data_IF_785292192099
#
_entry.id   IF_785292192099
#
_cell.length_a   1.000
_cell.length_b   1.000
_cell.length_c   1.000
_cell.angle_alpha   90.00
_cell.angle_beta   90.00
_cell.angle_gamma   90.00
#
_symmetry.space_group_name_H-M   'P 1'
#
loop_
_entity.id
_entity.type
_entity.pdbx_description
1 polymer ?
#
# COMPACT_ATOMS: atom_id res chain seq x y z
N UNK A 1 25.48 -1.66 5.82
CA UNK A 1 23.77 -2.17 5.16
C UNK A 1 22.91 -1.06 6.10
N UNK A 2 22.38 -0.60 5.27
CA UNK A 2 21.18 -0.46 6.03
C UNK A 2 19.45 -1.31 5.30
N UNK A 3 18.96 -1.72 6.54
CA UNK A 3 17.83 -2.65 6.25
C UNK A 3 16.35 -2.02 6.37
N UNK A 4 15.49 -1.68 5.21
CA UNK A 4 14.38 -1.33 5.05
C UNK A 4 13.36 -2.58 5.88
N UNK A 5 12.69 -3.21 6.69
CA UNK A 5 12.13 -3.72 7.44
C UNK A 5 10.47 -3.80 6.66
N UNK A 6 9.53 -4.77 7.16
CA UNK A 6 8.62 -4.75 6.67
C UNK A 6 6.95 -3.89 6.68
N UNK A 7 7.49 -2.81 7.31
CA UNK A 7 7.23 -1.74 7.96
C UNK A 7 7.60 -0.18 7.00
N UNK A 8 8.62 -0.66 6.50
CA UNK A 8 9.50 0.64 5.53
C UNK A 8 10.27 0.87 5.97
N UNK A 9 10.29 0.79 7.38
CA UNK A 9 11.22 1.66 8.50
C UNK A 9 12.80 1.67 7.92
N UNK A 10 14.14 2.34 8.14
CA UNK A 10 15.66 1.80 7.26
C UNK A 10 15.99 1.48 9.36
N UNK A 11 17.01 0.47 9.13
CA UNK A 11 17.86 0.69 10.18
C UNK A 11 19.46 0.17 9.80
N UNK A 12 20.28 0.39 10.87
CA UNK A 12 21.54 0.02 10.20
C UNK A 12 21.26 -1.31 10.86
N UNK A 13 21.88 -2.38 9.73
CA UNK A 13 22.53 -3.78 9.99
C UNK A 13 23.93 -4.01 10.11
N UNK A 14 24.23 -3.83 11.07
CA UNK A 14 26.12 -3.92 11.19
C UNK A 14 26.10 -6.05 11.05
N UNK A 15 27.35 -6.08 10.02
CA UNK A 15 26.83 -7.85 9.59
C UNK A 15 26.25 -7.97 8.23
N UNK A 16 25.60 -7.18 7.73
CA UNK A 16 24.74 -7.27 6.72
C UNK A 16 23.65 -8.86 7.09
N UNK A 17 22.81 -8.82 6.07
CA UNK A 17 21.76 -10.11 6.22
C UNK A 17 22.52 -11.49 6.89
N UNK A 18 23.42 -11.74 6.90
CA UNK A 18 24.12 -12.64 7.72
C UNK A 18 24.19 -12.76 9.30
N UNK A 19 24.06 -11.82 9.74
CA UNK A 19 24.43 -11.85 10.99
C UNK A 19 22.87 -11.93 11.71
N UNK A 20 22.41 -12.92 11.93
CA UNK A 20 21.32 -13.57 12.19
C UNK A 20 20.82 -12.75 13.79
N UNK A 21 21.43 -12.48 14.57
CA UNK A 21 21.24 -11.65 16.05
C UNK A 21 21.30 -10.24 15.61
N UNK A 22 21.62 -9.65 14.42
CA UNK A 22 21.23 -7.93 14.22
C UNK A 22 19.93 -8.21 13.33
N UNK A 23 20.03 -8.91 12.21
CA UNK A 23 18.98 -9.03 11.36
C UNK A 23 17.73 -9.14 12.20
N UNK A 24 17.23 -10.45 13.16
CA UNK A 24 16.48 -10.51 14.31
C UNK A 24 16.09 -9.44 15.28
N UNK A 25 17.21 -8.35 15.50
CA UNK A 25 16.96 -7.67 16.48
C UNK A 25 16.01 -6.21 15.44
N UNK A 26 16.47 -6.09 14.20
CA UNK A 26 15.96 -4.70 13.52
C UNK A 26 14.75 -5.24 12.80
N UNK A 27 14.41 -6.34 12.90
CA UNK A 27 13.06 -6.84 12.99
C UNK A 27 12.44 -7.34 13.85
N UNK A 28 12.64 -6.96 14.53
CA UNK A 28 11.88 -6.25 16.43
C UNK A 28 11.72 -7.96 16.50
N UNK A 29 12.95 -9.21 16.40
CA UNK A 29 12.86 -10.23 17.31
C UNK A 29 14.20 -10.45 18.01
N UNK A 30 13.68 -10.83 18.86
CA UNK A 30 14.87 -11.29 20.05
C UNK A 30 15.81 -13.25 19.52
N UNK A 31 16.31 -13.02 19.31
CA UNK A 31 17.24 -14.60 18.63
C UNK A 31 17.39 -15.26 20.25
N UNK A 32 16.72 -16.16 20.32
CA UNK A 32 16.88 -16.88 21.36
C UNK A 32 17.42 -18.76 21.52
N UNK A 33 17.61 -19.41 22.57
CA UNK A 33 17.99 -20.48 22.22
C UNK A 33 16.82 -21.48 21.75
N UNK A 34 15.12 -21.26 21.64
CA UNK A 34 14.44 -21.67 21.48
C UNK A 34 14.09 -21.60 20.24
N UNK A 35 14.52 -19.83 19.74
CA UNK A 35 13.81 -19.63 18.39
C UNK A 35 13.74 -17.94 18.12
N UNK A 36 13.42 -16.94 17.51
CA UNK A 36 12.89 -16.25 17.29
C UNK A 36 11.56 -15.48 17.96
N UNK A 37 12.32 -14.73 18.93
CA UNK A 37 11.01 -14.72 20.08
C UNK A 37 10.94 -12.75 19.82
N UNK A 38 9.01 -13.13 19.65
CA UNK A 38 8.72 -11.39 19.98
C UNK A 38 7.07 -11.30 20.58
N UNK A 39 7.19 -10.59 21.95
CA UNK A 39 6.48 -10.97 23.32
C UNK A 39 6.53 -12.05 23.88
N UNK A 40 5.03 -12.85 23.79
CA UNK A 40 4.94 -14.23 24.20
C UNK A 40 4.96 -15.16 23.11
N UNK A 41 5.33 -15.03 21.83
CA UNK A 41 5.45 -15.96 20.55
C UNK A 41 6.60 -16.21 20.07
N UNK A 42 7.31 -16.86 20.03
CA UNK A 42 8.62 -17.84 19.45
C UNK A 42 8.18 -18.61 18.52
N UNK A 43 8.78 -18.15 17.17
CA UNK A 43 9.31 -19.18 16.14
C UNK A 43 10.97 -20.42 16.06
N UNK A 44 10.40 -21.40 16.16
CA UNK A 44 11.65 -21.99 15.48
C UNK A 44 12.16 -21.40 14.40
N UNK A 45 13.93 -21.12 14.79
CA UNK A 45 14.47 -21.56 13.31
C UNK A 45 14.76 -22.38 12.40
N UNK A 46 15.36 -23.32 13.37
CA UNK A 46 15.18 -25.29 12.60
C UNK A 46 16.15 -25.41 11.66
N UNK A 47 16.94 -24.35 11.59
CA UNK A 47 18.31 -24.44 10.96
C UNK A 47 17.86 -23.85 9.40
N UNK A 48 16.69 -22.84 9.28
CA UNK A 48 16.64 -21.88 8.49
C UNK A 48 17.38 -20.45 8.46
N UNK A 49 17.43 -19.72 7.45
CA UNK A 49 17.89 -18.70 7.85
C UNK A 49 16.61 -17.71 8.59
N UNK A 50 16.78 -16.66 8.95
CA UNK A 50 15.83 -15.26 10.24
C UNK A 50 14.93 -15.32 9.15
N UNK A 51 14.64 -14.67 7.78
CA UNK A 51 13.86 -14.53 6.82
C UNK A 51 13.14 -15.24 6.75
N UNK A 52 13.48 -16.74 5.86
CA UNK A 52 12.71 -17.90 5.91
C UNK A 52 11.91 -18.11 7.25
N UNK A 53 12.58 -18.31 8.41
CA UNK A 53 11.46 -18.69 9.43
C UNK A 53 10.94 -17.54 10.24
N UNK A 54 10.85 -16.55 9.22
CA UNK A 54 9.84 -15.55 9.80
C UNK A 54 8.20 -15.57 8.66
N UNK A 55 9.03 -16.17 7.55
CA UNK A 55 8.86 -16.26 6.53
C UNK A 55 8.01 -14.49 5.36
N UNK A 56 10.00 -13.82 5.55
CA UNK A 56 9.91 -12.94 4.88
C UNK A 56 11.02 -13.15 3.85
N UNK A 57 10.67 -12.14 2.38
CA UNK A 57 11.64 -12.14 1.38
C UNK A 57 12.22 -10.78 1.40
N UNK A 58 13.45 -11.00 1.18
CA UNK A 58 14.53 -9.83 0.80
C UNK A 58 15.60 -9.79 -0.23
N UNK A 59 15.22 -8.48 -0.85
CA UNK A 59 16.12 -7.84 -2.34
C UNK A 59 17.49 -7.10 -1.21
N UNK A 60 18.35 -7.06 -1.73
CA UNK A 60 19.72 -6.67 -1.58
C UNK A 60 19.68 -6.52 -2.80
N UNK A 61 20.87 -4.90 -2.82
CA UNK A 61 21.65 -3.91 -3.20
C UNK A 61 23.10 -4.06 -3.20
N UNK A 62 23.89 -4.78 -3.23
CA UNK A 62 25.25 -4.85 -2.39
C UNK A 62 26.19 -3.88 -2.70
N UNK A 63 26.51 -3.01 -4.07
CA UNK A 63 26.39 -2.47 -4.40
C UNK A 63 26.42 -0.70 -3.33
N UNK A 64 25.33 -0.74 -3.41
CA UNK A 64 24.75 0.68 -1.79
C UNK A 64 24.61 0.02 -0.85
N UNK A 65 24.51 -1.19 -0.77
CA UNK A 65 24.70 -1.28 1.03
C UNK A 65 23.45 -1.47 1.16
N UNK A 66 22.06 -1.72 1.08
CA UNK A 66 20.99 -1.33 1.00
C UNK A 66 20.42 -2.97 0.65
N UNK A 67 19.36 -3.28 1.86
CA UNK A 67 18.64 -4.37 1.71
C UNK A 67 16.91 -3.79 2.11
N UNK A 68 15.63 -4.02 1.54
CA UNK A 68 14.55 -4.40 1.75
C UNK A 68 14.28 -5.75 2.32
N UNK A 69 12.92 -5.78 2.74
CA UNK A 69 12.32 -7.28 3.16
C UNK A 69 10.64 -7.00 2.69
N UNK A 70 10.03 -8.10 2.54
CA UNK A 70 8.43 -7.90 2.43
C UNK A 70 8.11 -9.41 3.15
N UNK A 71 7.07 -9.75 3.22
CA UNK A 71 6.08 -11.17 3.71
C UNK A 71 6.35 -11.92 2.70
N UNK A 72 6.53 -12.94 2.46
CA UNK A 72 5.91 -14.26 1.21
C UNK A 72 4.55 -14.09 1.16
N UNK A 73 4.74 -14.77 -0.24
CA UNK A 73 2.87 -14.94 -0.60
C UNK A 73 1.85 -15.61 0.09
N UNK A 74 3.00 -16.56 1.28
CA UNK A 74 1.74 -17.29 2.12
C UNK A 74 1.90 -16.93 3.37
N UNK A 75 2.79 -15.70 3.74
CA UNK A 75 2.50 -15.15 4.81
C UNK A 75 1.25 -13.74 4.84
N UNK A 76 1.27 -13.62 3.44
CA UNK A 76 0.18 -12.65 3.09
C UNK A 76 -0.46 -12.62 3.29
N UNK A 77 -1.21 -14.25 2.38
CA UNK A 77 -2.39 -14.52 2.36
C UNK A 77 -3.29 -14.59 3.43
N UNK A 78 -2.11 -15.22 4.62
CA UNK A 78 -2.62 -15.73 5.94
C UNK A 78 -3.19 -14.48 6.20
N UNK A 79 -1.98 -12.93 6.40
CA UNK A 79 -2.99 -11.92 7.05
C UNK A 79 -4.43 -11.81 6.45
N UNK A 80 -4.29 -11.69 4.95
CA UNK A 80 -5.40 -11.33 4.40
C UNK A 80 -7.01 -12.23 4.45
N UNK A 81 -6.39 -13.39 4.71
CA UNK A 81 -7.49 -14.74 5.11
C UNK A 81 -8.01 -14.51 6.32
N UNK A 82 -7.25 -14.12 7.08
CA UNK A 82 -7.72 -13.50 8.76
C UNK A 82 -8.86 -12.36 8.61
N UNK A 83 -9.45 -12.26 7.71
CA UNK A 83 -10.10 -11.10 7.56
C UNK A 83 -10.22 -9.47 8.28
N UNK A 84 -9.05 -9.71 9.30
CA UNK A 84 -8.88 -8.39 9.93
C UNK A 84 -8.29 -7.54 9.24
N UNK A 85 -8.61 -6.31 9.55
CA UNK A 85 -7.63 -5.23 9.01
C UNK A 85 -6.42 -5.05 8.92
N UNK A 86 -5.47 -5.22 7.97
CA UNK A 86 -4.31 -5.09 8.44
C UNK A 86 -3.89 -3.93 8.95
N UNK A 87 -3.10 -4.02 10.54
CA UNK A 87 -2.57 -2.35 11.17
C UNK A 87 -1.66 -1.47 9.85
N UNK A 88 -2.01 -0.19 9.91
CA UNK A 88 -1.39 0.81 9.33
C UNK A 88 -0.64 1.84 10.53
N UNK A 89 0.73 2.01 10.73
CA UNK A 89 1.20 2.92 11.70
C UNK A 89 1.80 4.01 10.41
N UNK A 90 1.60 4.93 10.16
CA UNK A 90 2.62 5.77 8.67
C UNK A 90 2.45 7.05 9.20
N UNK A 91 2.96 7.63 8.91
CA UNK A 91 3.18 9.10 8.86
C UNK A 91 2.45 10.02 7.41
N UNK A 92 1.80 11.28 8.67
CA UNK A 92 1.17 12.61 7.92
C UNK A 92 2.24 13.29 6.98
N UNK A 93 2.07 14.47 6.12
CA UNK A 93 2.67 15.28 4.95
C UNK A 93 3.76 15.66 6.03
N UNK A 94 3.37 16.27 7.05
CA UNK A 94 4.42 16.69 8.28
C UNK A 94 5.52 15.32 8.82
N UNK A 95 5.00 14.57 8.80
CA UNK A 95 6.04 13.74 9.11
C UNK A 95 5.54 13.13 10.49
N UNK A 96 4.80 13.42 11.26
CA UNK A 96 3.67 12.91 12.43
C UNK A 96 2.80 11.99 12.13
N UNK A 97 2.79 11.27 13.54
CA UNK A 97 2.44 9.67 13.39
C UNK A 97 0.77 9.54 13.30
N UNK A 98 0.61 9.00 12.54
CA UNK A 98 -1.32 8.62 12.06
C UNK A 98 -1.48 7.13 12.13
N UNK A 99 -2.22 6.74 12.80
CA UNK A 99 -2.75 5.20 12.38
C UNK A 99 -4.36 5.17 12.06
N UNK A 100 -4.12 3.78 11.33
CA UNK A 100 -5.77 3.73 10.57
C UNK A 100 -6.25 2.84 12.05
N UNK A 101 -5.50 2.36 12.99
CA UNK A 101 -6.16 1.38 14.24
C UNK A 101 -7.22 2.55 15.27
N UNK A 102 -6.38 3.63 15.12
CA UNK A 102 -6.93 4.66 15.71
C UNK A 102 -8.20 5.29 15.75
N UNK A 103 -9.05 4.38 14.85
CA UNK A 103 -10.39 4.76 14.37
C UNK A 103 -10.63 3.65 15.21
N UNK A 104 -10.56 2.43 15.46
CA UNK A 104 -11.41 1.31 15.31
C UNK A 104 -12.30 1.40 16.09
N UNK A 105 -13.75 0.78 16.48
CA UNK A 105 -14.70 0.72 16.65
C UNK A 105 -15.46 1.47 16.22
N UNK A 106 -15.20 1.99 14.99
CA UNK A 106 -16.31 2.69 13.54
C UNK A 106 -16.45 2.08 12.46
N UNK A 107 -16.88 1.84 11.63
CA UNK A 107 -17.42 1.94 10.26
C UNK A 107 -16.00 2.40 9.81
N UNK A 108 -14.92 2.25 9.14
CA UNK A 108 -14.39 2.99 8.34
C UNK A 108 -14.02 2.39 6.99
N UNK A 109 -13.48 3.57 6.52
CA UNK A 109 -12.99 3.39 4.63
C UNK A 109 -11.20 4.36 4.47
N UNK A 110 -10.66 2.89 4.18
CA UNK A 110 -9.51 3.34 3.46
C UNK A 110 -9.75 3.75 2.08
N UNK A 111 -9.23 4.85 2.09
CA UNK A 111 -9.22 5.43 0.70
C UNK A 111 -7.67 5.89 0.19
N UNK A 112 -7.02 4.88 -0.70
CA UNK A 112 -5.89 4.95 -1.51
C UNK A 112 -5.83 6.08 -2.69
N UNK A 113 -4.92 7.13 -2.51
CA UNK A 113 -4.35 7.87 -3.74
C UNK A 113 -3.26 7.85 -3.98
N UNK A 114 -2.60 8.89 -5.13
CA UNK A 114 -1.34 9.36 -5.36
C UNK A 114 -1.54 10.83 -6.05
N UNK A 115 -0.44 11.30 -6.12
CA UNK A 115 0.07 12.84 -6.61
C UNK A 115 0.09 12.26 -8.07
N UNK A 116 0.40 11.74 -8.58
CA UNK A 116 0.72 11.03 -9.77
C UNK A 116 -0.85 10.36 -10.84
N UNK A 117 -2.16 10.54 -9.65
CA UNK A 117 -3.11 9.98 -10.49
C UNK A 117 -4.17 10.79 -10.64
N UNK A 118 -5.58 10.48 -11.50
CA UNK A 118 -6.47 11.92 -11.13
C UNK A 118 -7.05 11.88 -9.68
N UNK A 119 -6.81 10.58 -8.57
CA UNK A 119 -7.84 10.67 -7.94
C UNK A 119 -7.44 11.80 -6.69
N UNK A 120 -6.05 12.30 -7.00
CA UNK A 120 -5.80 13.40 -6.10
C UNK A 120 -6.75 14.67 -6.04
N UNK A 121 -7.79 14.55 -6.79
CA UNK A 121 -8.28 16.05 -7.04
C UNK A 121 -9.78 15.51 -5.94
N UNK A 122 -9.64 14.25 -5.56
CA UNK A 122 -10.93 13.90 -5.30
C UNK A 122 -11.25 13.68 -3.85
N UNK A 123 -10.21 14.06 -2.85
CA UNK A 123 -10.39 14.72 -1.51
C UNK A 123 -11.72 15.25 -0.70
N UNK A 124 -11.96 16.30 -1.93
CA UNK A 124 -12.83 17.21 -1.52
C UNK A 124 -13.63 16.09 -1.62
N UNK A 125 -14.08 15.49 -2.29
CA UNK A 125 -15.49 14.54 -2.59
C UNK A 125 -15.53 13.45 -1.52
N UNK A 126 -13.90 13.10 -0.64
CA UNK A 126 -14.89 12.24 0.25
C UNK A 126 -14.77 13.01 1.60
N UNK A 127 -14.08 14.16 1.48
CA UNK A 127 -14.33 14.97 2.37
C UNK A 127 -16.01 15.72 2.83
N UNK A 128 -16.81 15.57 1.64
CA UNK A 128 -18.38 15.54 1.75
C UNK A 128 -18.61 14.29 2.29
N UNK A 129 -18.36 12.76 2.40
CA UNK A 129 -19.26 11.92 2.49
C UNK A 129 -18.86 12.06 3.89
N UNK A 130 -17.56 11.98 4.39
CA UNK A 130 -17.18 12.16 5.89
C UNK A 130 -17.94 13.40 6.70
N UNK A 131 -17.95 14.25 6.07
CA UNK A 131 -19.24 14.93 6.52
C UNK A 131 -20.67 15.03 6.91
N UNK A 132 -20.76 13.79 6.27
CA UNK A 132 -22.83 13.56 5.67
C UNK A 132 -22.72 12.48 6.91
N UNK A 133 -21.40 11.33 7.15
CA UNK A 133 -22.06 10.62 7.62
C UNK A 133 -21.11 10.25 8.68
N UNK A 134 -19.93 11.01 8.94
CA UNK A 134 -19.64 10.93 10.62
C UNK A 134 -20.76 10.96 11.75
N UNK A 135 -21.91 11.26 11.41
CA UNK A 135 -22.87 11.32 13.41
C UNK A 135 -23.68 10.07 12.69
N UNK A 136 -23.35 9.39 11.38
CA UNK A 136 -23.70 8.03 11.28
C UNK A 136 -22.82 7.14 11.83
N UNK A 137 -21.22 7.41 12.07
CA UNK A 137 -20.43 6.33 12.86
C UNK A 137 -19.44 6.30 11.90
N UNK A 138 -19.21 6.89 10.36
CA UNK A 138 -18.41 6.46 9.32
C UNK A 138 -17.05 7.46 10.09
N UNK A 139 -16.04 6.65 9.60
CA UNK A 139 -14.28 7.96 9.72
C UNK A 139 -13.53 7.43 8.63
N UNK A 140 -13.22 8.59 7.61
CA UNK A 140 -12.03 7.74 6.29
C UNK A 140 -11.33 7.95 6.78
N UNK A 141 -9.63 7.27 6.26
CA UNK A 141 -8.91 7.72 6.46
C UNK A 141 -8.30 7.27 4.98
N UNK A 142 -7.34 8.12 4.20
CA UNK A 142 -6.63 8.23 3.61
C UNK A 142 -4.84 7.95 3.16
N UNK A 143 -4.62 7.84 2.09
CA UNK A 143 -3.15 7.24 2.45
C UNK A 143 -2.81 7.77 0.90
N UNK A 144 -1.93 8.63 0.15
CA UNK A 144 -1.09 9.00 -0.73
C UNK A 144 0.30 7.62 -0.49
N UNK A 145 -0.09 7.44 -2.05
CA UNK A 145 0.87 6.48 -2.25
C UNK A 145 2.77 6.85 -3.18
N UNK A 146 3.19 7.90 -2.51
CA UNK A 146 3.92 8.93 -2.40
C UNK A 146 5.40 8.62 -2.35
N UNK A 147 6.43 8.20 -3.16
CA UNK A 147 7.69 8.30 -2.78
C UNK A 147 8.27 9.11 -2.02
N UNK A 148 7.66 10.44 -2.06
CA UNK A 148 8.30 11.55 -1.59
C UNK A 148 7.01 12.36 -1.25
N UNK A 149 7.02 12.73 0.48
CA UNK A 149 5.94 13.18 0.88
C UNK A 149 5.08 14.53 0.38
N UNK A 150 6.17 15.24 -0.48
CA UNK A 150 6.07 17.10 -0.83
C UNK A 150 5.59 16.48 -2.16
N UNK A 151 5.46 15.37 -2.85
CA UNK A 151 4.80 15.25 -4.31
C UNK A 151 3.14 15.53 -3.79
N UNK A 152 2.67 15.01 -2.64
CA UNK A 152 1.22 14.77 -1.99
C UNK A 152 0.59 16.01 -1.54
N UNK A 153 1.99 16.98 -0.95
CA UNK A 153 1.59 18.01 -0.05
C UNK A 153 0.51 19.31 -0.95
N UNK A 154 0.69 19.28 -2.01
CA UNK A 154 -0.23 20.49 -2.59
C UNK A 154 -1.69 20.01 -2.38
N UNK A 155 -1.71 18.82 -2.97
CA UNK A 155 -3.29 18.37 -3.07
C UNK A 155 -3.58 18.03 -1.61
N UNK A 156 -3.11 17.75 -0.69
CA UNK A 156 -3.68 17.50 0.72
C UNK A 156 -4.02 19.31 1.22
N UNK A 157 -3.62 19.59 0.99
CA UNK A 157 -3.46 21.23 1.23
C UNK A 157 -4.53 22.09 0.71
N UNK A 158 -4.72 21.83 -0.96
CA UNK A 158 -6.02 22.30 -1.78
C UNK A 158 -7.36 21.36 -1.38
N UNK A 159 -7.21 20.18 -0.99
CA UNK A 159 -8.58 19.62 -0.50
C UNK A 159 -9.10 19.61 1.01
N UNK A 160 -7.97 20.26 1.76
CA UNK A 160 -8.69 20.49 3.20
C UNK A 160 -9.33 19.77 3.77
N UNK A 161 -8.73 18.46 3.88
CA UNK A 161 -9.03 17.03 4.28
C UNK A 161 -9.28 17.46 6.50
N UNK A 162 -10.45 17.23 6.94
CA UNK A 162 -10.73 17.09 8.22
C UNK A 162 -10.57 15.46 8.75
N UNK A 163 -10.52 14.39 7.96
CA UNK A 163 -9.96 13.02 8.04
C UNK A 163 -8.03 13.00 8.34
N UNK A 164 -7.85 11.87 8.79
CA UNK A 164 -6.76 11.73 8.49
C UNK A 164 -5.91 11.23 7.27
N UNK A 165 -5.00 12.10 7.14
CA UNK A 165 -4.13 11.62 5.45
C UNK A 165 -2.37 10.98 5.58
N UNK A 166 -2.58 9.98 5.71
CA UNK A 166 -1.03 9.41 5.77
C UNK A 166 -0.56 9.39 4.40
N UNK A 167 0.79 9.32 4.38
CA UNK A 167 1.55 9.22 3.31
C UNK A 167 2.13 7.98 3.44
N UNK A 168 2.12 7.04 2.04
CA UNK A 168 3.56 5.89 2.29
C UNK A 168 4.46 5.73 1.43
N UNK A 169 5.24 5.86 1.43
CA UNK A 169 6.76 5.93 1.00
C UNK A 169 7.15 5.10 0.96
N UNK A 170 6.64 3.67 1.57
CA UNK A 170 7.36 2.52 1.36
C UNK A 170 6.55 1.46 0.80
N UNK A 171 5.59 1.73 -0.03
CA UNK A 171 3.81 0.83 -0.87
C UNK A 171 3.96 -0.40 0.28
N UNK A 172 3.44 0.42 1.83
CA UNK A 172 3.34 -0.77 3.11
C UNK A 172 1.64 -0.46 2.33
N UNK A 173 1.03 0.16 2.49
CA UNK A 173 -0.16 0.44 2.18
C UNK A 173 -1.00 -1.28 1.33
N UNK A 174 -0.12 -0.96 0.33
CA UNK A 174 -0.46 -1.22 -1.40
C UNK A 174 -0.25 -2.68 -1.06
N UNK A 175 0.67 -3.05 -0.08
CA UNK A 175 1.07 -4.64 0.09
C UNK A 175 -0.07 -5.20 1.08
N UNK A 176 0.05 -4.66 2.18
CA UNK A 176 -1.29 -5.15 3.12
C UNK A 176 -2.40 -5.90 2.65
N UNK A 177 -2.61 -4.77 2.12
CA UNK A 177 -4.25 -4.50 1.80
C UNK A 177 -4.48 -5.15 -0.07
N UNK A 178 -3.60 -5.65 -0.35
CA UNK A 178 -3.62 -6.10 -1.94
C UNK A 178 -3.81 -5.41 -3.14
N UNK A 179 -3.39 -4.11 -2.77
CA UNK A 179 -4.01 -3.20 -3.85
C UNK A 179 -3.04 -2.81 -4.87
N UNK A 180 -3.55 -3.10 -6.17
CA UNK A 180 -2.45 -2.78 -7.24
C UNK A 180 -2.79 -1.48 -7.99
N UNK A 181 -3.86 -0.64 -7.58
CA UNK A 181 -3.76 0.44 -8.49
C UNK A 181 -4.48 1.28 -7.54
N UNK A 182 -4.67 2.46 -8.07
CA UNK A 182 -5.40 3.58 -7.33
C UNK A 182 -6.15 4.82 -7.71
N UNK A 183 -7.31 4.79 -7.76
CA UNK A 183 -7.54 5.08 -6.43
C UNK A 183 -8.65 3.58 -5.99
N UNK A 184 -7.83 3.21 -4.73
CA UNK A 184 -8.56 2.02 -3.84
C UNK A 184 -9.58 2.27 -2.77
N UNK A 185 -10.66 1.40 -2.93
CA UNK A 185 -10.91 1.56 -1.56
C UNK A 185 -11.66 0.58 -0.78
N UNK A 186 -11.52 0.63 0.79
CA UNK A 186 -11.38 -0.47 1.09
C UNK A 186 -12.30 -0.21 2.68
N UNK A 187 -13.52 -1.08 2.45
CA UNK A 187 -14.30 -1.04 4.04
C UNK A 187 -13.97 -1.76 4.98
N UNK A 188 -14.08 -1.08 6.31
CA UNK A 188 -13.89 -2.10 7.57
C UNK A 188 -14.63 -1.58 9.10
N UNK A 189 -15.34 -2.90 9.24
CA UNK A 189 -16.72 -2.79 10.53
C UNK A 189 -15.76 -1.94 11.63
N UNK A 190 -17.02 -2.08 12.88
CA UNK A 190 -16.38 -2.06 13.45
C UNK A 190 -15.61 -2.96 14.73
N UNK A 191 -15.81 -3.92 13.95
CA UNK A 191 -14.33 -5.30 14.85
C UNK A 191 -13.49 -5.49 14.22
N UNK A 192 -12.78 -4.39 13.56
CA UNK A 192 -11.97 -4.26 12.58
C UNK A 192 -11.74 -5.42 11.45
N UNK A 193 -12.84 -5.59 11.04
CA UNK A 193 -13.07 -6.76 9.71
C UNK A 193 -13.27 -6.22 8.46
N UNK A 194 -12.46 -6.42 7.60
CA UNK A 194 -12.87 -6.23 6.08
C UNK A 194 -13.99 -6.46 5.74
N UNK A 195 -15.20 -5.65 5.44
CA UNK A 195 -16.11 -5.70 4.92
C UNK A 195 -16.45 -5.80 3.05
N UNK A 196 -14.87 -5.09 2.82
CA UNK A 196 -15.34 -4.78 1.61
C UNK A 196 -13.92 -5.00 1.14
N UNK A 197 -13.08 -5.72 -0.07
CA UNK A 197 -12.32 -5.48 -0.12
C UNK A 197 -11.48 -4.33 -1.02
N UNK A 198 -10.55 -4.16 -1.22
CA UNK A 198 -10.08 -3.04 -2.50
C UNK A 198 -10.78 -3.27 -3.76
N UNK A 199 -11.47 -1.97 -3.85
CA UNK A 199 -11.96 -2.04 -5.36
C UNK A 199 -11.95 -0.31 -6.06
N UNK A 200 -12.16 -0.19 -7.12
CA UNK A 200 -11.90 1.05 -8.05
C UNK A 200 -13.59 1.92 -7.34
N UNK A 201 -12.96 2.95 -6.56
CA UNK A 201 -14.00 3.80 -6.32
C UNK A 201 -13.63 5.08 -6.46
N UNK A 202 -14.24 6.11 -6.71
CA UNK A 202 -13.97 7.31 -7.43
C UNK A 202 -14.66 8.56 -6.02
N UNK A 203 -13.70 9.72 -5.26
CA UNK A 203 -14.75 10.30 -4.70
C UNK A 203 -15.37 11.15 -5.02
N UNK A 204 -15.35 11.36 -6.47
CA UNK A 204 -16.24 12.14 -7.37
C UNK A 204 -16.58 12.06 -8.63
N UNK A 205 -17.37 12.85 -9.86
CA UNK A 205 -17.10 12.39 -11.18
C UNK A 205 -16.49 13.10 -11.97
N UNK A 206 -15.12 14.46 -11.12
CA UNK A 206 -14.59 14.84 -12.12
C UNK A 206 -13.85 14.08 -13.47
N UNK A 207 -13.30 12.59 -13.34
CA UNK A 207 -12.72 12.10 -13.82
C UNK A 207 -14.09 10.67 -14.47
N UNK A 208 -15.29 11.21 -14.61
CA UNK A 208 -16.17 10.13 -15.29
C UNK A 208 -16.24 9.60 -16.87
N UNK A 209 -15.45 10.52 -17.43
CA UNK A 209 -15.11 10.81 -18.79
C UNK A 209 -14.33 9.32 -19.02
N UNK A 210 -13.23 9.66 -18.03
CA UNK A 210 -12.24 8.68 -18.10
C UNK A 210 -12.27 7.36 -17.40
N UNK A 211 -13.09 7.49 -16.30
CA UNK A 211 -12.76 6.47 -16.08
C UNK A 211 -14.00 5.86 -16.29
N UNK A 212 -15.20 5.94 -16.40
CA UNK A 212 -16.87 5.46 -16.37
C UNK A 212 -17.27 4.75 -15.37
N UNK A 213 -16.86 5.43 -14.54
CA UNK A 213 -17.56 5.14 -13.11
C UNK A 213 -17.86 6.03 -12.72
N UNK A 214 -19.39 6.14 -12.23
CA UNK A 214 -20.41 6.63 -12.13
C UNK A 214 -20.09 6.78 -10.28
N UNK A 215 -19.33 8.36 -9.76
CA UNK A 215 -19.34 7.62 -8.04
C UNK A 215 -20.35 7.55 -7.07
N UNK A 216 -21.63 8.46 -7.46
CA UNK A 216 -22.76 7.91 -6.99
C UNK A 216 -23.42 6.34 -6.84
N UNK A 217 -23.15 5.47 -7.49
CA UNK A 217 -23.13 4.19 -6.91
C UNK A 217 -22.43 3.64 -6.22
N UNK A 218 -21.02 4.13 -5.98
CA UNK A 218 -20.28 3.99 -4.69
C UNK A 218 -20.89 4.28 -3.35
N UNK A 219 -21.62 5.83 -3.44
CA UNK A 219 -21.69 6.75 -2.16
C UNK A 219 -22.79 6.15 -1.97
N UNK A 220 -23.95 5.76 -2.33
CA UNK A 220 -24.88 4.91 -2.50
C UNK A 220 -24.94 3.93 -1.46
N UNK A 221 -23.90 3.08 -2.10
CA UNK A 221 -23.70 1.60 -1.31
C UNK A 221 -23.05 2.21 0.35
N UNK A 222 -22.28 2.75 -0.16
CA UNK A 222 -21.63 3.49 1.30
C UNK A 222 -22.44 4.27 2.68
N UNK A 223 -23.57 4.87 1.58
CA UNK A 223 -24.88 5.19 2.53
C UNK A 223 -26.00 3.93 3.17
N UNK A 224 -25.63 3.34 2.15
CA UNK A 224 -26.46 2.20 2.79
C UNK A 224 -26.02 1.18 4.09
N UNK A 225 -24.47 1.13 3.44
CA UNK A 225 -23.87 0.00 4.70
C UNK A 225 -23.37 0.92 6.37
N UNK A 226 -23.43 2.20 6.06
CA UNK A 226 -23.34 3.33 6.85
C UNK A 226 -24.64 3.07 7.71
N UNK A 227 -26.00 3.25 7.34
CA UNK A 227 -26.93 3.65 7.86
C UNK A 227 -28.03 2.19 8.01
N UNK A 228 -27.85 0.77 7.52
CA UNK A 228 -28.61 0.44 7.33
C UNK A 228 -27.54 -0.73 7.01
N UNK A 229 -26.46 -1.43 7.83
CA UNK A 229 -25.65 -2.34 7.15
C UNK A 229 -25.89 -3.42 6.70
N UNK A 230 -26.22 -3.17 5.18
CA UNK A 230 -26.16 -3.52 3.96
C UNK A 230 -25.01 -3.32 2.81
N UNK A 231 -23.94 -4.69 2.86
CA UNK A 231 -23.26 -4.50 1.78
C UNK A 231 -23.40 -4.76 0.36
N UNK A 232 -22.66 -3.96 -0.26
CA UNK A 232 -23.13 -4.23 -1.45
C UNK A 232 -22.72 -5.33 -2.82
N UNK A 233 -22.46 -5.87 -3.73
CA UNK A 233 -22.72 -7.08 -4.39
C UNK A 233 -20.69 -7.52 -4.40
N UNK A 234 -19.95 -6.11 -4.31
CA UNK A 234 -18.61 -6.26 -4.66
C UNK A 234 -17.88 -6.15 -3.30
N UNK A 235 -18.27 -6.54 -2.31
CA UNK A 235 -18.49 -6.35 -0.83
C UNK A 235 -18.22 -8.35 -0.80
N UNK A 236 -18.11 -9.52 -1.73
CA UNK A 236 -17.86 -10.42 -2.30
C UNK A 236 -16.72 -10.76 -2.76
N UNK A 237 -15.92 -9.65 -3.54
CA UNK A 237 -14.42 -10.09 -4.30
C UNK A 237 -13.89 -10.25 -3.45
N UNK A 238 -12.90 -11.06 -4.60
CA UNK A 238 -11.63 -11.69 -3.41
C UNK A 238 -10.63 -10.36 -4.08
N UNK A 239 -9.80 -10.36 -2.66
CA UNK A 239 -8.94 -8.97 -3.18
C UNK A 239 -7.60 -9.89 -3.61
N UNK A 240 -6.51 -9.23 -4.31
CA UNK A 240 -5.43 -9.93 -4.89
C UNK A 240 -4.68 -10.39 -4.42
N UNK A 241 -4.55 -11.92 -4.73
CA UNK A 241 -3.28 -12.82 -4.02
C UNK A 241 -2.33 -12.32 -4.46
N UNK A 242 -1.06 -11.82 -3.85
CA UNK A 242 0.02 -11.69 -4.26
C UNK A 242 1.18 -12.73 -4.45
N UNK A 243 1.83 -13.11 -5.78
CA UNK A 243 2.99 -14.31 -5.30
C UNK A 243 4.14 -13.42 -5.09
N UNK A 244 5.16 -14.21 -4.31
CA UNK A 244 6.39 -14.29 -4.42
C UNK A 244 7.16 -13.23 -5.44
N UNK A 245 6.86 -13.67 -6.40
CA UNK A 245 7.40 -12.16 -6.96
C UNK A 245 7.26 -10.82 -7.13
N UNK A 246 5.27 -10.75 -7.11
CA UNK A 246 5.06 -9.71 -6.67
C UNK A 246 5.42 -9.06 -5.52
N UNK A 247 5.79 -9.61 -4.37
CA UNK A 247 6.03 -9.51 -3.25
C UNK A 247 7.80 -9.06 -3.66
N UNK A 248 8.56 -9.29 -4.49
CA UNK A 248 9.70 -9.20 -4.40
C UNK A 248 9.50 -7.87 -5.48
N UNK A 249 8.89 -7.84 -5.94
CA UNK A 249 8.61 -6.45 -6.50
C UNK A 249 8.57 -5.33 -5.53
N UNK A 250 7.71 -5.19 -4.45
CA UNK A 250 7.80 -4.65 -3.76
C UNK A 250 8.98 -4.26 -2.86
N UNK A 251 9.79 -4.66 -2.56
CA UNK A 251 10.85 -5.18 -2.13
C UNK A 251 12.17 -4.13 -3.05
N UNK A 252 12.21 -4.41 -4.28
CA UNK A 252 12.96 -3.76 -5.19
C UNK A 252 12.41 -2.49 -4.90
N UNK A 253 10.94 -2.19 -4.83
CA UNK A 253 10.11 -0.93 -4.94
C UNK A 253 10.66 -0.52 -3.34
N UNK A 254 10.96 -0.81 -2.54
CA UNK A 254 11.29 0.03 -1.26
C UNK A 254 12.68 0.32 -1.49
N UNK A 255 13.31 -0.36 -2.04
CA UNK A 255 15.02 -0.21 -2.07
C UNK A 255 15.17 0.93 -3.64
N UNK A 256 14.30 0.91 -4.23
CA UNK A 256 14.86 1.95 -5.07
C UNK A 256 13.63 3.26 -4.55
N UNK A 257 12.78 3.20 -3.52
CA UNK A 257 12.42 4.33 -3.14
C UNK A 257 13.12 5.43 -2.37
N UNK A 258 14.12 4.30 -1.22
CA UNK A 258 15.17 4.50 -0.65
C UNK A 258 16.48 5.20 -1.20
N UNK A 259 16.51 4.64 -2.33
CA UNK A 259 18.16 4.70 -3.35
C UNK A 259 17.80 6.47 -3.68
N UNK A 260 16.63 6.65 -4.43
CA UNK A 260 15.93 8.02 -4.75
C UNK A 260 16.09 9.13 -4.17
N UNK A 261 15.62 8.51 -3.20
CA UNK A 261 15.70 9.91 -1.67
C UNK A 261 17.11 10.30 -1.29
N UNK A 262 17.99 9.36 -1.14
CA UNK A 262 19.28 8.99 -0.73
C UNK A 262 20.61 9.73 -2.22
N UNK A 263 19.72 9.84 -3.33
CA UNK A 263 20.32 11.02 -4.87
C UNK A 263 21.13 9.45 -5.74
N UNK A 264 20.76 8.29 -5.45
CA UNK A 264 21.25 7.46 -6.93
C UNK A 264 20.47 7.40 -7.09
N UNK A 265 20.07 7.59 -8.13
CA UNK A 265 18.89 7.92 -9.22
C UNK A 265 18.73 6.64 -9.80
N UNK A 266 20.31 6.07 -10.26
CA UNK A 266 20.65 5.27 -11.57
C UNK A 266 20.36 3.87 -10.88
N UNK A 267 20.48 3.60 -9.72
CA UNK A 267 20.43 2.45 -8.96
C UNK A 267 18.97 2.93 -8.76
N UNK A 268 18.15 3.34 -8.28
CA UNK A 268 16.57 3.16 -8.03
C UNK A 268 15.75 3.15 -9.55
N UNK A 269 16.16 3.80 -10.74
CA UNK A 269 15.67 2.83 -11.95
C UNK A 269 16.43 1.58 -12.36
N UNK A 270 17.25 1.02 -11.75
CA UNK A 270 17.73 -0.34 -11.67
C UNK A 270 16.84 -1.14 -11.11
N UNK A 271 16.37 -1.44 -9.58
CA UNK A 271 15.22 -1.37 -8.92
C UNK A 271 14.30 -1.42 -9.42
N UNK A 272 13.37 -0.50 -10.11
CA UNK A 272 12.17 0.25 -11.02
C UNK A 272 12.21 -1.11 -11.71
N UNK A 273 12.91 -1.30 -12.36
CA UNK A 273 13.02 -2.00 -14.04
C UNK A 273 13.07 -3.39 -13.33
N UNK A 274 13.33 -3.96 -12.07
CA UNK A 274 13.14 -5.55 -11.97
C UNK A 274 11.90 -5.64 -10.88
N UNK A 275 11.41 -4.51 -10.37
CA UNK A 275 10.05 -4.43 -9.66
C UNK A 275 9.33 -4.66 -10.95
N UNK A 276 8.72 -4.14 -12.07
CA UNK A 276 8.03 -3.54 -13.34
C UNK A 276 8.10 -5.08 -13.86
N UNK A 277 9.16 -5.70 -14.14
CA UNK A 277 9.61 -7.12 -14.75
C UNK A 277 8.98 -8.54 -13.72
N UNK A 278 8.88 -8.22 -12.32
CA UNK A 278 8.53 -9.29 -11.06
C UNK A 278 6.92 -8.91 -11.36
N UNK A 279 6.66 -7.57 -11.24
CA UNK A 279 4.73 -7.17 -11.13
C UNK A 279 4.52 -5.79 -12.44
N UNK A 280 4.30 -6.80 -13.60
CA UNK A 280 4.26 -6.05 -15.31
C UNK A 280 2.65 -5.32 -14.70
N UNK A 281 2.05 -6.12 -14.22
CA UNK A 281 0.55 -5.73 -14.17
C UNK A 281 -0.04 -4.78 -12.35
N UNK A 282 1.07 -4.69 -11.89
CA UNK A 282 0.43 -4.13 -10.76
C UNK A 282 0.70 -2.48 -11.23
N UNK A 283 -0.44 -1.69 -11.43
CA UNK A 283 0.04 -0.06 -11.66
C UNK A 283 0.61 0.84 -10.03
N UNK A 284 0.59 0.63 -9.56
CA UNK A 284 1.46 1.30 -7.93
C UNK A 284 2.65 0.86 -8.51
N UNK A 285 3.13 -0.28 -9.00
CA UNK A 285 4.74 -0.50 -9.48
C UNK A 285 4.93 0.26 -10.63
N UNK A 286 4.08 0.38 -11.87
CA UNK A 286 4.43 0.61 -12.95
C UNK A 286 4.29 1.71 -13.24
N UNK A 287 2.94 2.62 -12.57
CA UNK A 287 2.69 4.01 -12.73
C UNK A 287 3.56 5.00 -11.86
N UNK A 288 3.44 4.41 -10.83
CA UNK A 288 4.38 5.26 -9.65
C UNK A 288 5.99 5.30 -10.06
N UNK A 289 6.23 4.11 -10.17
CA UNK A 289 7.61 4.06 -11.09
C UNK A 289 8.23 5.03 -11.80
N UNK A 290 7.21 5.64 -13.20
CA UNK A 290 6.98 6.53 -13.69
C UNK A 290 7.15 8.07 -12.92
N UNK A 291 6.20 8.13 -12.02
CA UNK A 291 6.20 9.54 -11.67
C UNK A 291 7.75 9.50 -10.43
N UNK A 292 7.85 8.82 -10.13
CA UNK A 292 9.37 8.40 -9.17
C UNK A 292 10.67 9.21 -9.76
N UNK A 293 10.73 8.59 -10.95
CA UNK A 293 12.26 8.66 -11.85
C UNK A 293 11.72 10.23 -13.10
N UNK A 294 10.65 10.54 -12.90
CA UNK A 294 9.95 11.97 -13.26
C UNK A 294 9.51 11.70 -15.21
N UNK A 295 8.98 10.77 -15.15
CA UNK A 295 8.45 10.33 -16.39
C UNK A 295 6.95 11.26 -15.95
N UNK A 296 6.10 11.31 -17.20
CA UNK A 296 4.59 11.74 -17.29
C UNK A 296 3.61 10.89 -17.01
N UNK A 297 3.05 10.15 -15.86
CA UNK A 297 2.91 9.19 -15.42
C UNK A 297 0.99 9.39 -16.01
N UNK A 298 0.97 9.98 -16.82
CA UNK A 298 -0.41 10.19 -17.14
C UNK A 298 -0.84 10.50 -18.90
N UNK A 299 -0.02 10.79 -19.73
CA UNK A 299 0.40 11.00 -21.04
C UNK A 299 1.64 11.19 -21.42
N UNK A 300 2.76 10.17 -20.99
CA UNK A 300 3.72 10.09 -20.98
C UNK A 300 3.81 9.03 -22.07
N UNK A 301 5.03 8.81 -23.07
CA UNK A 301 5.35 8.05 -24.00
C UNK A 301 4.88 6.35 -22.98
N UNK A 302 5.67 6.34 -21.98
CA UNK A 302 6.47 5.04 -21.13
C UNK A 302 4.70 4.75 -20.92
N UNK A 303 3.93 6.21 -20.08
CA UNK A 303 2.17 5.37 -19.64
C UNK A 303 1.56 4.92 -20.97
N UNK A 304 1.68 5.49 -21.99
CA UNK A 304 0.92 5.20 -23.04
C UNK A 304 1.40 3.76 -23.44
N UNK A 305 2.19 3.39 -23.50
CA UNK A 305 2.93 1.76 -24.09
C UNK A 305 2.43 0.65 -23.06
N UNK A 306 2.58 1.24 -21.46
CA UNK A 306 2.26 0.45 -20.48
C UNK A 306 0.51 0.55 -20.47
N UNK A 307 0.11 1.24 -20.52
CA UNK A 307 -2.02 1.39 -21.19
C UNK A 307 -1.92 0.60 -22.43
N UNK A 308 -1.26 0.61 -22.92
CA UNK A 308 -1.92 -0.58 -24.52
C UNK A 308 -1.42 -1.75 -24.10
N UNK A 309 -0.02 -2.32 -23.51
CA UNK A 309 -0.45 -3.64 -22.86
C UNK A 309 -0.74 -4.12 -22.14
N UNK A 310 -1.26 -3.11 -21.31
CA UNK A 310 -2.20 -3.51 -20.29
C UNK A 310 -3.66 -3.82 -20.79
N UNK A 311 -4.54 -2.70 -21.66
CA UNK A 311 -5.55 -2.81 -22.68
C UNK A 311 -5.24 -4.49 -23.33
N UNK A 312 -4.65 -4.55 -23.95
CA UNK A 312 -4.10 -5.75 -24.54
C UNK A 312 -3.88 -7.08 -24.25
N UNK A 313 -3.77 -7.38 -22.67
CA UNK A 313 -3.47 -8.33 -22.23
C UNK A 313 -5.00 -9.11 -21.99
N UNK A 314 -6.08 -8.17 -22.38
CA UNK A 314 -7.44 -8.83 -21.86
C UNK A 314 -7.54 -9.49 -20.36
N UNK A 315 -6.78 -9.13 -19.56
CA UNK A 315 -7.14 -9.07 -17.95
C UNK A 315 -8.44 -8.02 -17.67
N UNK A 316 -9.00 -8.53 -17.11
CA UNK A 316 -10.31 -7.59 -16.35
C UNK A 316 -9.78 -6.78 -15.90
N UNK A 317 -9.49 -5.35 -16.54
CA UNK A 317 -9.44 -4.20 -15.63
C UNK A 317 -10.30 -3.80 -14.61
N UNK A 318 -10.43 -3.35 -13.57
CA UNK A 318 -10.54 -2.93 -12.44
C UNK A 318 -11.57 -3.83 -12.09
N UNK A 319 -12.13 -4.57 -11.07
CA UNK A 319 -12.95 -5.15 -10.04
C UNK A 319 -13.75 -3.89 -10.26
N UNK A 320 -15.41 -3.15 -10.40
CA UNK A 320 -15.62 -2.53 -10.45
C UNK A 320 -16.92 -2.10 -8.83
N UNK A 321 -16.91 -1.15 -8.16
CA UNK A 321 -17.29 -1.10 -7.37
C UNK A 321 -18.91 -1.57 -6.77
N UNK A 322 -19.29 -1.68 -7.48
CA UNK A 322 -20.76 -2.22 -7.86
C UNK A 322 -20.88 -3.82 -7.80
#
# INVERSE_FOLDING_TARGET
>A
MILIDAEGHPHELPGGLDDAAALADALGWALKPEGLCRDETCVPLLGRPVLDALGLLGVVDEAADVAAVVPSAETHHRELDGGRAPRLDLRDVDGRPVSFDDLSGHKRVLVTWASWCGCRHELAGWQRLQDELAADGLRLFSVALDDDPEDSRPWIEAGVPTYPVAVDTAHVTAERYGITNVPSVVWVDEDDRVVKPPTIAPGDDQFIDFTKIDSEQHHEALRRWVREGVLPASAEAEAHQRTDAEQLALAHRRVASYLQRTGDADAAKRHLAEAQDLAPWDWTVRRGGIAMTGGDPFLGEEFLAFWQEWDGSGRPGYTPTT
#
